data_IF_692820998913
#
_entry.id   IF_692820998913
#
_cell.length_a   1.000
_cell.length_b   1.000
_cell.length_c   1.000
_cell.angle_alpha   90.00
_cell.angle_beta   90.00
_cell.angle_gamma   90.00
#
_symmetry.space_group_name_H-M   'P 1'
#
loop_
_entity.id
_entity.type
_entity.pdbx_description
1 polymer ?
#
# COMPACT_ATOMS: atom_id res chain seq x y z
N UNK A 1 30.34 8.20 -16.50
CA UNK A 1 29.51 8.29 -15.55
C UNK A 1 28.52 9.28 -14.89
N UNK A 2 27.21 9.25 -15.76
CA UNK A 2 26.27 10.31 -15.77
C UNK A 2 25.52 10.22 -14.08
N UNK A 3 26.18 10.87 -12.98
CA UNK A 3 25.45 11.10 -11.76
C UNK A 3 23.66 10.89 -11.94
N UNK A 4 22.75 10.10 -11.84
CA UNK A 4 21.52 9.93 -11.28
C UNK A 4 21.20 11.43 -10.20
N UNK A 5 21.12 12.49 -10.63
CA UNK A 5 20.98 13.04 -10.14
C UNK A 5 19.31 12.87 -9.51
N UNK A 6 18.98 12.48 -8.50
CA UNK A 6 17.38 12.65 -7.85
C UNK A 6 17.03 13.62 -7.84
N UNK A 7 16.01 13.84 -8.66
CA UNK A 7 15.23 15.37 -8.69
C UNK A 7 14.17 14.60 -7.82
N UNK A 8 14.03 15.30 -6.34
CA UNK A 8 13.31 14.97 -5.35
C UNK A 8 13.10 16.49 -5.07
N UNK A 9 11.44 17.04 -5.33
CA UNK A 9 11.24 18.37 -5.23
C UNK A 9 9.85 17.74 -3.96
N UNK A 10 10.19 18.81 -3.00
CA UNK A 10 9.03 18.77 -1.92
C UNK A 10 7.83 19.32 -2.35
N UNK A 11 6.90 18.50 -1.84
CA UNK A 11 5.37 19.45 -1.66
C UNK A 11 5.00 20.25 -0.83
N UNK A 12 4.46 21.93 -1.20
CA UNK A 12 4.69 22.92 -0.09
C UNK A 12 3.75 22.58 0.27
N UNK A 13 3.89 21.89 1.68
CA UNK A 13 2.64 21.49 2.75
C UNK A 13 2.91 22.59 4.15
N UNK A 14 2.52 23.64 3.53
CA UNK A 14 2.40 25.46 4.64
C UNK A 14 2.11 25.06 5.72
N UNK A 15 1.63 23.95 6.53
CA UNK A 15 1.24 23.95 8.06
C UNK A 15 1.44 22.09 8.45
N UNK A 16 2.52 21.57 8.00
CA UNK A 16 3.02 20.55 8.47
C UNK A 16 4.54 20.64 9.17
N UNK A 17 4.87 19.65 10.32
CA UNK A 17 5.71 19.41 10.64
C UNK A 17 6.83 18.91 9.36
N UNK A 18 8.07 20.01 9.29
CA UNK A 18 9.06 19.20 8.50
C UNK A 18 9.72 17.85 8.25
N UNK A 19 9.40 17.28 9.06
CA UNK A 19 9.61 15.91 9.26
C UNK A 19 8.72 14.64 8.33
N UNK A 20 7.56 15.39 8.77
CA UNK A 20 6.40 14.73 7.78
C UNK A 20 5.93 14.94 6.51
N UNK A 21 6.83 16.40 5.92
CA UNK A 21 7.33 16.72 4.65
C UNK A 21 7.96 15.82 4.03
N UNK A 22 9.43 15.62 4.43
CA UNK A 22 10.36 14.92 4.08
C UNK A 22 9.98 13.50 4.02
N UNK A 23 8.95 12.92 5.20
CA UNK A 23 8.91 11.40 5.46
C UNK A 23 8.03 11.40 4.04
N UNK A 24 6.84 12.11 3.67
CA UNK A 24 5.96 12.12 2.82
C UNK A 24 6.50 12.36 1.51
N UNK A 25 8.01 13.24 1.16
CA UNK A 25 8.72 13.22 -0.20
C UNK A 25 9.63 11.60 -0.44
N UNK A 26 10.17 11.51 0.53
CA UNK A 26 10.98 9.77 0.86
C UNK A 26 10.08 9.05 0.19
N UNK A 27 9.03 9.01 0.98
CA UNK A 27 8.15 7.82 0.61
C UNK A 27 7.47 7.49 -0.40
N UNK A 28 6.98 8.75 -0.96
CA UNK A 28 6.55 8.67 -2.78
C UNK A 28 7.89 8.69 -3.65
N UNK A 29 9.22 9.36 -3.32
CA UNK A 29 10.26 8.90 -4.07
C UNK A 29 10.81 6.74 -3.93
N UNK A 30 10.19 6.38 -2.90
CA UNK A 30 10.65 4.73 -2.48
C UNK A 30 9.49 4.31 -3.42
N UNK A 31 7.87 4.98 -2.88
CA UNK A 31 6.91 4.16 -3.95
C UNK A 31 7.13 4.43 -5.31
N UNK A 32 7.10 5.42 -6.26
CA UNK A 32 7.72 5.57 -7.42
C UNK A 32 8.67 4.61 -8.23
N UNK A 33 9.51 4.11 -7.44
CA UNK A 33 11.14 3.37 -7.38
C UNK A 33 12.36 4.59 -7.94
N UNK A 34 12.49 5.58 -7.60
CA UNK A 34 13.16 6.61 -7.69
C UNK A 34 14.21 6.38 -6.88
N UNK A 35 14.01 5.95 -5.67
CA UNK A 35 14.48 5.36 -4.27
C UNK A 35 14.77 3.71 -4.23
N UNK A 36 15.68 3.70 -5.27
CA UNK A 36 15.24 1.44 -5.39
C UNK A 36 15.74 0.72 -4.38
N UNK A 37 14.80 -0.33 -4.08
CA UNK A 37 15.25 -1.16 -3.45
C UNK A 37 16.50 -2.01 -3.20
N UNK A 38 17.28 -1.55 -1.87
CA UNK A 38 18.54 -1.62 -1.75
C UNK A 38 19.47 -0.62 -1.62
N UNK A 39 18.51 0.81 -2.19
CA UNK A 39 19.29 1.48 -2.31
C UNK A 39 19.92 2.66 -0.76
N UNK A 40 20.62 3.15 -0.67
CA UNK A 40 21.34 3.32 0.78
C UNK A 40 20.93 4.92 0.96
N UNK A 41 20.04 5.13 1.99
CA UNK A 41 19.93 6.51 2.35
C UNK A 41 20.42 7.71 2.96
N UNK A 42 21.19 8.35 2.34
CA UNK A 42 22.52 9.34 3.21
C UNK A 42 21.85 10.27 3.52
N UNK A 43 21.83 10.50 5.14
CA UNK A 43 21.02 11.73 5.77
C UNK A 43 22.19 12.47 4.84
N UNK A 44 23.20 13.34 4.94
CA UNK A 44 23.75 14.20 4.12
C UNK A 44 23.05 14.95 2.77
N UNK A 45 23.20 13.44 2.02
CA UNK A 45 22.69 13.83 0.50
C UNK A 45 21.69 14.01 0.92
N UNK A 46 20.99 13.70 1.51
CA UNK A 46 18.94 13.70 1.36
C UNK A 46 19.21 15.31 1.84
N UNK A 47 19.63 15.36 2.83
CA UNK A 47 19.57 17.10 3.55
C UNK A 47 19.92 18.02 2.73
N UNK A 48 20.85 18.13 2.00
CA UNK A 48 21.48 18.57 0.76
C UNK A 48 20.74 18.37 0.02
N UNK A 49 19.94 17.49 -1.01
CA UNK A 49 18.85 18.08 -1.85
C UNK A 49 17.74 18.22 -1.91
N UNK A 50 16.61 18.24 -0.22
CA UNK A 50 15.89 18.90 0.42
C UNK A 50 15.70 20.29 0.75
N UNK A 51 17.26 20.80 0.64
CA UNK A 51 17.40 21.80 1.41
C UNK A 51 16.79 22.11 2.87
N UNK A 52 17.28 20.90 3.88
CA UNK A 52 16.83 21.07 5.17
C UNK A 52 18.19 20.39 6.03
N UNK A 53 18.02 20.41 7.17
CA UNK A 53 18.72 19.99 8.37
C UNK A 53 18.89 18.46 8.34
N UNK A 54 19.66 17.72 8.79
CA UNK A 54 19.82 16.31 9.22
C UNK A 54 18.85 15.47 10.31
N UNK A 55 18.34 16.54 10.99
CA UNK A 55 17.31 16.54 12.00
C UNK A 55 16.26 15.85 11.30
N UNK A 56 15.37 16.59 10.62
CA UNK A 56 14.38 15.85 10.08
C UNK A 56 14.24 14.85 9.25
N UNK A 57 15.34 14.73 8.20
CA UNK A 57 15.78 13.37 7.78
C UNK A 57 15.45 12.55 8.49
N UNK A 58 16.79 11.93 9.65
CA UNK A 58 17.00 10.98 10.52
C UNK A 58 15.55 10.76 11.01
N UNK A 59 14.49 11.48 11.64
CA UNK A 59 13.12 11.50 11.67
C UNK A 59 12.29 10.78 10.78
N UNK A 60 12.08 11.25 9.26
CA UNK A 60 11.43 10.45 8.42
C UNK A 60 11.77 9.23 8.42
N UNK A 61 13.41 9.18 7.91
CA UNK A 61 13.85 7.60 7.86
C UNK A 61 13.63 6.58 8.91
N UNK A 62 13.52 6.86 10.43
CA UNK A 62 13.54 6.29 11.31
C UNK A 62 11.44 6.26 11.00
N UNK A 63 10.67 7.10 10.71
CA UNK A 63 9.39 6.51 10.48
C UNK A 63 8.78 5.97 9.16
N UNK A 64 9.93 5.71 7.83
CA UNK A 64 9.94 4.95 7.25
C UNK A 64 10.22 3.77 7.53
N UNK A 65 11.34 3.44 8.77
CA UNK A 65 11.40 1.92 9.41
C UNK A 65 10.57 1.31 9.95
N UNK A 66 9.46 2.43 10.97
CA UNK A 66 8.80 1.48 11.25
C UNK A 66 7.58 1.51 10.09
N UNK A 67 7.25 2.22 9.19
CA UNK A 67 6.34 1.76 7.79
C UNK A 67 7.26 0.15 7.25
N UNK A 68 8.08 0.04 7.74
CA UNK A 68 8.86 -1.25 6.98
C UNK A 68 9.56 -0.57 5.38
N UNK A 69 9.12 0.11 5.30
CA UNK A 69 9.97 0.95 3.32
C UNK A 69 11.42 1.30 3.64
N UNK A 70 12.26 1.24 5.08
CA UNK A 70 13.72 1.38 5.13
C UNK A 70 14.03 -0.03 6.18
N UNK A 71 15.08 -0.40 6.12
CA UNK A 71 16.01 -1.21 7.24
C UNK A 71 17.09 -0.49 7.72
N UNK A 72 17.36 -1.09 8.93
CA UNK A 72 18.35 -0.18 9.04
C UNK A 72 19.89 -1.65 9.46
N UNK A 73 20.64 -1.49 8.48
CA UNK A 73 21.79 -2.46 7.83
C UNK A 73 22.99 -2.13 8.92
N UNK A 74 23.46 -3.01 9.76
CA UNK A 74 24.29 -2.45 10.65
C UNK A 74 25.66 -1.92 9.55
N UNK A 75 26.28 -1.11 10.30
CA UNK A 75 27.83 -0.37 9.35
C UNK A 75 27.32 0.34 8.24
N UNK A 76 26.11 0.28 7.64
CA UNK A 76 26.09 0.51 5.72
C UNK A 76 24.77 1.42 6.64
N UNK A 77 23.80 1.94 7.22
CA UNK A 77 22.82 2.64 7.80
C UNK A 77 21.63 2.50 6.47
N UNK A 78 20.87 3.55 7.02
CA UNK A 78 19.21 3.14 6.52
C UNK A 78 19.40 2.68 5.26
N UNK A 79 18.61 1.52 4.83
CA UNK A 79 18.82 1.08 3.11
C UNK A 79 17.08 1.22 2.90
N UNK A 80 16.67 1.53 1.23
CA UNK A 80 15.19 1.09 0.90
C UNK A 80 14.99 -0.27 1.39
N UNK A 81 14.42 -0.76 1.93
CA UNK A 81 13.76 -2.40 2.23
C UNK A 81 13.17 -2.63 0.30
N UNK A 82 13.96 -4.44 0.45
CA UNK A 82 13.46 -5.33 -0.49
C UNK A 82 12.47 -5.59 0.39
N UNK A 83 11.06 -6.29 -1.11
CA UNK A 83 10.36 -6.75 -0.67
C UNK A 83 10.99 -8.41 -0.84
N UNK A 84 10.89 -9.02 0.50
CA UNK A 84 10.90 -10.53 0.49
C UNK A 84 9.92 -11.43 0.52
N UNK A 85 9.83 -12.52 -0.17
CA UNK A 85 8.71 -13.88 0.06
C UNK A 85 8.64 -13.61 1.30
N UNK A 86 9.07 -13.76 2.51
CA UNK A 86 8.64 -13.60 3.79
C UNK A 86 8.12 -12.96 4.93
N UNK A 87 8.87 -11.25 3.99
CA UNK A 87 7.97 -10.58 4.64
C UNK A 87 6.62 -10.14 4.23
N UNK A 88 6.65 -10.52 2.78
CA UNK A 88 5.57 -10.64 2.32
C UNK A 88 4.18 -11.78 2.85
N UNK A 89 4.88 -12.78 3.02
CA UNK A 89 4.01 -13.65 3.62
C UNK A 89 3.44 -13.55 4.95
N UNK A 90 4.48 -13.09 5.90
CA UNK A 90 4.71 -12.37 7.65
C UNK A 90 3.53 -11.30 7.30
N UNK A 91 3.13 -10.37 6.79
CA UNK A 91 2.41 -9.05 6.57
C UNK A 91 0.60 -10.22 6.29
N UNK A 92 0.98 -10.48 4.74
CA UNK A 92 -0.30 -11.03 4.52
C UNK A 92 -1.20 -11.83 5.30
N UNK A 93 -0.73 -13.24 5.95
CA UNK A 93 -0.88 -13.54 7.15
C UNK A 93 -2.00 -12.52 8.55
N UNK A 94 -1.37 -11.98 8.64
CA UNK A 94 -1.31 -11.07 9.94
C UNK A 94 -2.81 -9.66 9.03
N UNK A 95 -2.34 -9.58 7.82
CA UNK A 95 -3.85 -9.04 6.91
C UNK A 95 -4.84 -9.59 6.97
N UNK A 96 -4.78 -10.99 6.37
CA UNK A 96 -5.92 -12.14 6.34
C UNK A 96 -6.52 -12.09 7.62
N UNK A 97 -6.16 -12.19 8.50
CA UNK A 97 -6.80 -12.26 10.17
C UNK A 97 -7.44 -10.97 10.58
N UNK A 98 -7.25 -9.91 10.00
CA UNK A 98 -7.74 -8.64 10.27
C UNK A 98 -8.58 -8.27 9.20
N UNK A 99 -8.79 -8.71 8.24
CA UNK A 99 -9.59 -8.07 7.17
C UNK A 99 -10.70 -9.24 7.04
N UNK A 100 -10.78 -10.72 7.99
CA UNK A 100 -11.58 -11.62 8.20
C UNK A 100 -12.24 -10.80 9.07
N UNK A 101 -12.25 -10.70 10.12
CA UNK A 101 -12.00 -9.89 11.25
C UNK A 101 -13.13 -8.77 11.01
N UNK A 102 -12.56 -8.02 10.14
CA UNK A 102 -13.46 -6.48 9.84
C UNK A 102 -14.47 -6.53 9.19
N UNK A 103 -14.52 -7.70 8.15
CA UNK A 103 -15.87 -7.89 7.11
C UNK A 103 -16.64 -8.42 8.01
N UNK A 104 -16.53 -9.77 8.81
CA UNK A 104 -17.17 -10.24 9.90
C UNK A 104 -18.26 -9.08 10.84
N UNK A 105 -17.28 -8.15 11.57
CA UNK A 105 -17.98 -7.09 12.12
C UNK A 105 -18.35 -6.08 11.38
N UNK A 106 -18.14 -5.71 10.38
CA UNK A 106 -18.87 -5.04 9.16
C UNK A 106 -20.17 -5.70 8.68
N UNK A 107 -19.91 -6.69 8.57
CA UNK A 107 -21.88 -7.48 7.81
C UNK A 107 -22.10 -7.14 9.07
N UNK A 108 -22.06 -7.31 10.27
CA UNK A 108 -22.97 -7.42 11.33
C UNK A 108 -23.76 -5.75 11.51
N UNK A 109 -22.72 -4.67 11.16
CA UNK A 109 -23.08 -3.63 11.74
C UNK A 109 -23.29 -2.28 10.60
N UNK A 110 -22.85 -2.51 9.61
CA UNK A 110 -23.28 -1.44 8.91
C UNK A 110 -24.37 -1.16 8.27
N UNK A 111 -24.81 0.06 8.21
CA UNK A 111 -26.01 0.62 7.98
C UNK A 111 -26.16 0.91 6.77
N UNK A 112 -27.43 0.98 6.02
CA UNK A 112 -28.22 1.39 4.52
C UNK A 112 -27.49 2.27 4.54
N UNK A 113 -26.73 3.87 4.36
CA UNK A 113 -26.00 4.71 4.40
C UNK A 113 -25.10 4.07 3.97
N UNK A 114 -23.96 3.28 5.01
CA UNK A 114 -22.74 2.99 4.60
C UNK A 114 -22.61 2.07 3.32
N UNK A 115 -23.67 0.99 3.12
CA UNK A 115 -24.48 -0.06 2.11
C UNK A 115 -24.02 0.95 0.67
N UNK A 116 -24.80 2.27 0.81
CA UNK A 116 -25.01 2.81 -0.54
C UNK A 116 -23.40 3.41 -0.67
N UNK A 117 -22.58 3.75 0.65
CA UNK A 117 -21.09 4.55 -0.07
C UNK A 117 -20.45 3.46 -0.51
N UNK A 118 -20.35 1.71 0.08
CA UNK A 118 -19.50 1.21 -0.44
C UNK A 118 -20.03 1.27 -1.75
N UNK A 119 -21.14 0.56 -2.35
CA UNK A 119 -21.68 0.60 -3.59
C UNK A 119 -21.05 1.87 -4.33
N UNK A 120 -21.08 3.20 -3.99
CA UNK A 120 -20.41 4.23 -4.70
C UNK A 120 -18.87 4.05 -5.15
N UNK A 121 -18.32 3.64 -4.02
CA UNK A 121 -17.07 3.26 -3.90
C UNK A 121 -16.41 2.44 -4.73
N UNK A 122 -17.15 1.28 -5.40
CA UNK A 122 -17.01 0.67 -6.20
C UNK A 122 -17.25 0.77 -7.42
N UNK A 123 -17.79 1.53 -7.36
CA UNK A 123 -18.75 2.25 -9.28
C UNK A 123 -17.68 3.14 -9.52
N UNK A 124 -16.98 3.86 -8.25
CA UNK A 124 -15.63 5.23 -9.14
C UNK A 124 -14.14 4.26 -8.70
N UNK A 125 -13.90 3.13 -8.59
CA UNK A 125 -12.86 2.73 -8.77
C UNK A 125 -13.24 1.60 -10.19
N UNK A 126 -14.10 1.08 -10.40
CA UNK A 126 -14.33 1.04 -12.18
C UNK A 126 -14.61 1.86 -12.61
N UNK A 127 -14.75 3.04 -13.07
CA UNK A 127 -14.99 4.47 -13.46
C UNK A 127 -13.22 4.45 -13.92
N UNK A 128 -12.65 4.53 -12.25
CA UNK A 128 -11.20 4.90 -12.79
C UNK A 128 -10.01 4.18 -13.44
N UNK A 129 -10.76 2.84 -13.45
CA UNK A 129 -9.93 1.39 -14.41
C UNK A 129 -9.80 1.96 -15.75
N UNK A 130 -11.47 2.53 -16.28
CA UNK A 130 -12.17 2.56 -17.45
C UNK A 130 -11.46 3.87 -18.40
N UNK A 131 -10.93 4.49 -17.22
CA UNK A 131 -10.78 6.46 -17.55
C UNK A 131 -9.21 6.66 -17.68
N UNK A 132 -8.90 6.09 -16.66
CA UNK A 132 -6.68 6.00 -16.23
C UNK A 132 -6.73 5.24 -17.30
N UNK A 133 -5.12 5.94 -18.15
CA UNK A 133 -4.31 5.63 -18.92
C UNK A 133 -3.42 4.15 -18.06
N UNK A 134 -3.15 3.49 -18.88
CA UNK A 134 -3.26 2.17 -17.96
C UNK A 134 -1.36 2.41 -16.92
N UNK A 135 -1.13 3.46 -16.87
CA UNK A 135 0.53 3.77 -16.54
C UNK A 135 0.28 4.44 -15.17
N UNK A 136 -0.57 5.15 -14.86
CA UNK A 136 -1.13 5.94 -13.53
C UNK A 136 -1.08 4.74 -12.11
N UNK A 137 -0.55 3.78 -11.88
CA UNK A 137 -0.13 2.87 -11.02
C UNK A 137 -1.12 3.24 -9.50
N UNK A 138 -0.42 4.74 -9.37
CA UNK A 138 -0.84 5.38 -8.02
C UNK A 138 -1.91 6.04 -7.84
N UNK A 139 -3.10 6.34 -8.96
CA UNK A 139 -3.95 6.70 -8.86
C UNK A 139 -4.83 5.56 -8.32
N UNK A 140 -4.81 4.29 -9.59
CA UNK A 140 -5.35 3.13 -9.31
C UNK A 140 -5.32 2.82 -7.78
N UNK A 141 -4.25 2.58 -7.48
CA UNK A 141 -4.13 2.33 -5.62
C UNK A 141 -4.88 3.15 -4.83
N UNK A 142 -4.42 4.69 -5.05
CA UNK A 142 -5.38 5.63 -4.13
C UNK A 142 -7.34 5.48 -4.63
N UNK A 143 -7.32 4.74 -5.41
CA UNK A 143 -9.12 4.86 -6.19
C UNK A 143 -9.61 3.55 -5.19
N UNK A 144 -8.68 2.48 -4.82
CA UNK A 144 -9.09 1.37 -4.74
C UNK A 144 -9.49 1.66 -3.20
N UNK A 145 -8.77 2.64 -2.30
CA UNK A 145 -8.92 2.81 -0.39
C UNK A 145 -10.17 3.10 -0.16
N UNK A 146 -11.15 3.89 -0.95
CA UNK A 146 -12.48 4.26 -0.22
C UNK A 146 -13.19 3.06 -0.16
N UNK A 147 -13.25 1.91 -1.00
CA UNK A 147 -13.92 0.36 -0.77
C UNK A 147 -13.58 0.10 0.78
N UNK A 148 -12.32 -0.37 0.78
CA UNK A 148 -11.86 -0.81 2.59
C UNK A 148 -12.26 -0.25 3.70
N UNK A 149 -12.04 1.25 3.03
CA UNK A 149 -12.61 2.23 4.39
C UNK A 149 -13.89 2.44 4.83
N UNK A 150 -15.01 2.11 3.91
CA UNK A 150 -15.89 1.94 4.18
C UNK A 150 -16.61 0.75 5.24
N UNK A 151 -15.70 -0.09 5.01
CA UNK A 151 -15.78 -1.64 5.43
C UNK A 151 -14.81 -1.17 6.84
N UNK A 152 -13.95 -0.86 6.95
CA UNK A 152 -13.33 -0.70 8.07
C UNK A 152 -14.35 0.06 9.08
N UNK A 153 -14.65 1.22 8.87
CA UNK A 153 -15.56 2.48 9.38
C UNK A 153 -16.79 1.48 10.11
N UNK A 154 -17.17 1.00 9.24
CA UNK A 154 -18.95 0.16 8.98
C UNK A 154 -18.04 -0.79 10.57
N UNK A 155 -17.08 -1.07 11.02
CA UNK A 155 -16.44 -2.45 12.02
C UNK A 155 -16.93 -1.56 13.14
N UNK A 156 -16.89 -0.60 13.60
CA UNK A 156 -16.90 0.64 14.38
C UNK A 156 -16.36 -0.09 15.77
N UNK A 157 -14.85 -0.62 14.92
CA UNK A 157 -13.81 -0.39 16.11
C UNK A 157 -12.74 0.27 15.66
N UNK A 158 -12.57 1.23 16.52
CA UNK A 158 -11.32 2.18 16.36
C UNK A 158 -9.85 1.18 16.19
N UNK A 159 -9.71 0.45 17.20
CA UNK A 159 -8.41 -0.22 17.43
C UNK A 159 -7.99 -1.10 16.09
N UNK A 160 -9.20 -1.58 15.55
CA UNK A 160 -8.99 -2.44 14.23
C UNK A 160 -9.14 -1.58 13.37
N UNK A 161 -9.75 -0.79 13.30
CA UNK A 161 -8.99 0.36 12.06
C UNK A 161 -7.53 0.80 12.30
N UNK A 162 -7.08 0.97 13.07
CA UNK A 162 -5.86 2.30 13.23
C UNK A 162 -4.88 0.42 13.05
N UNK A 163 -5.00 -0.98 13.51
CA UNK A 163 -4.08 -1.83 12.69
C UNK A 163 -4.38 -1.93 11.30
N UNK A 164 -5.58 -1.95 10.78
CA UNK A 164 -5.59 -2.34 9.25
C UNK A 164 -4.88 -0.77 8.55
N UNK A 165 -5.52 0.23 9.11
CA UNK A 165 -4.57 1.62 7.94
C UNK A 165 -3.25 1.69 8.06
N UNK A 166 -2.35 0.88 9.58
CA UNK A 166 -1.12 0.48 9.37
C UNK A 166 -0.51 0.23 8.27
N UNK A 167 -0.96 -1.05 8.61
CA UNK A 167 -0.87 -2.40 7.91
C UNK A 167 -1.33 -2.07 5.92
N UNK A 168 -2.24 -1.19 5.51
CA UNK A 168 -2.40 -0.37 4.77
C UNK A 168 -1.34 0.27 3.90
N UNK A 169 -0.37 0.81 4.99
CA UNK A 169 0.31 1.77 4.51
C UNK A 169 2.08 0.33 3.61
N UNK A 170 2.23 -0.43 4.55
CA UNK A 170 3.05 -1.29 4.58
C UNK A 170 2.68 -2.21 3.07
N UNK A 171 1.59 -2.11 2.74
CA UNK A 171 0.82 -2.98 1.47
C UNK A 171 0.99 -2.40 0.55
N UNK A 172 1.07 -1.12 0.71
CA UNK A 172 0.95 0.06 -0.51
C UNK A 172 1.82 -0.85 -1.79
N UNK A 173 3.10 -0.77 -1.51
CA UNK A 173 3.99 -1.33 -2.55
C UNK A 173 3.60 -2.39 -3.42
N UNK A 174 3.01 -3.87 -2.45
CA UNK A 174 2.74 -4.34 -2.57
C UNK A 174 1.20 -4.73 -3.66
N UNK A 175 0.36 -3.64 -3.37
CA UNK A 175 -0.81 -3.08 -4.00
C UNK A 175 -0.33 -2.14 -5.12
N UNK A 176 0.64 -1.36 -5.75
CA UNK A 176 1.44 -1.39 -6.90
C UNK A 176 1.93 -2.12 -7.78
N UNK A 177 2.30 -3.50 -6.91
CA UNK A 177 2.71 -4.32 -7.79
C UNK A 177 1.78 -5.28 -8.14
N UNK A 178 0.81 -5.79 -7.74
CA UNK A 178 -0.71 -6.32 -8.10
C UNK A 178 -1.27 -5.68 -8.89
N UNK A 179 -1.50 -4.49 -8.72
CA UNK A 179 -1.77 -3.24 -10.08
C UNK A 179 -1.30 -3.23 -11.85
N UNK A 180 -0.35 -4.08 -11.56
CA UNK A 180 0.50 -3.82 -12.97
C UNK A 180 0.11 -4.96 -14.00
N UNK A 181 -0.66 -5.47 -13.49
CA UNK A 181 -1.45 -7.21 -14.23
C UNK A 181 -2.98 -6.60 -14.33
N UNK A 182 -3.23 -6.62 -15.68
CA UNK A 182 -4.74 -5.58 -15.80
C UNK A 182 -5.31 -6.99 -15.80
N UNK A 183 -5.40 -8.04 -15.87
CA UNK A 183 -6.35 -9.05 -15.63
C UNK A 183 -6.75 -9.07 -13.98
N UNK A 184 -5.68 -8.62 -13.40
CA UNK A 184 -6.04 -8.53 -11.59
C UNK A 184 -6.80 -7.41 -11.69
N UNK A 185 -6.12 -6.12 -12.50
CA UNK A 185 -7.67 -5.23 -12.42
C UNK A 185 -9.12 -5.10 -12.25
N UNK A 186 -9.37 -6.37 -13.43
CA UNK A 186 -11.08 -6.18 -13.74
C UNK A 186 -11.10 -7.28 -12.80
N UNK A 187 -10.27 -8.34 -11.95
CA UNK A 187 -11.26 -9.47 -10.70
C UNK A 187 -11.04 -8.25 -9.94
N UNK A 188 -10.64 -7.25 -9.19
CA UNK A 188 -10.75 -6.25 -8.56
C UNK A 188 -12.32 -5.74 -8.30
N UNK A 189 -12.73 -5.06 -9.48
CA UNK A 189 -14.37 -5.12 -9.84
C UNK A 189 -14.89 -6.02 -9.41
N UNK A 190 -15.21 -7.19 -9.76
CA UNK A 190 -15.88 -7.98 -9.33
C UNK A 190 -15.79 -9.00 -8.05
N UNK A 191 -14.69 -8.59 -7.27
CA UNK A 191 -14.61 -8.91 -6.21
C UNK A 191 -15.36 -7.70 -5.28
N UNK A 192 -15.54 -7.34 -5.55
CA UNK A 192 -15.53 -5.52 -4.71
C UNK A 192 -17.36 -6.17 -4.81
N UNK A 193 -17.61 -5.89 -5.92
CA UNK A 193 -19.31 -6.33 -6.17
C UNK A 193 -19.45 -7.34 -5.61
N UNK A 194 -19.11 -8.88 -5.50
CA UNK A 194 -19.33 -9.97 -4.80
C UNK A 194 -19.26 -9.40 -3.22
N UNK A 195 -18.22 -8.90 -2.76
CA UNK A 195 -18.43 -8.79 -0.96
C UNK A 195 -19.36 -7.63 -0.94
N UNK A 196 -19.91 -6.55 -1.94
CA UNK A 196 -20.68 -5.83 -1.66
C UNK A 196 -22.36 -6.54 -1.41
N UNK A 197 -22.18 -7.81 -2.26
CA UNK A 197 -23.60 -8.16 -2.38
C UNK A 197 -23.85 -9.62 -1.11
N UNK A 198 -22.45 -10.05 -0.49
CA UNK A 198 -22.60 -10.39 0.33
C UNK A 198 -22.48 -10.10 1.90
N UNK A 199 -22.10 -8.55 1.63
CA UNK A 199 -22.72 -7.51 3.10
C UNK A 199 -24.11 -7.34 2.93
N UNK A 200 -24.55 -6.34 1.96
CA UNK A 200 -25.96 -6.45 1.43
C UNK A 200 -26.97 -7.75 2.17
N UNK A 201 -26.38 -8.67 1.91
CA UNK A 201 -27.40 -9.47 1.88
C UNK A 201 -27.27 -10.15 3.71
N UNK A 202 -26.11 -9.46 4.53
CA UNK A 202 -25.77 -10.16 5.32
C UNK A 202 -25.03 -11.52 5.50
N UNK A 203 -24.79 -12.02 4.74
CA UNK A 203 -24.08 -13.07 4.19
C UNK A 203 -22.72 -13.43 4.89
N UNK A 204 -22.81 -13.55 5.98
CA UNK A 204 -21.26 -13.54 6.96
C UNK A 204 -20.05 -14.42 5.85
N UNK A 205 -20.63 -15.67 5.66
CA UNK A 205 -19.87 -16.72 5.33
C UNK A 205 -19.47 -16.94 3.78
N UNK A 206 -20.07 -15.78 3.00
CA UNK A 206 -19.78 -14.96 1.92
C UNK A 206 -18.99 -14.61 1.91
N UNK A 207 -18.86 -13.29 2.49
CA UNK A 207 -18.34 -12.19 2.56
C UNK A 207 -16.56 -12.45 3.13
N UNK A 208 -16.66 -13.56 4.45
CA UNK A 208 -15.51 -13.95 4.89
C UNK A 208 -14.85 -15.00 3.85
N UNK A 209 -15.35 -15.65 3.23
CA UNK A 209 -15.13 -16.46 1.99
C UNK A 209 -14.29 -15.64 0.92
N UNK A 210 -15.18 -14.47 0.74
CA UNK A 210 -14.61 -13.94 -0.50
C UNK A 210 -13.12 -12.78 -0.08
N UNK A 211 -13.40 -11.78 1.02
CA UNK A 211 -11.79 -11.74 1.40
C UNK A 211 -11.00 -12.27 1.23
N UNK A 212 -10.49 -13.18 2.02
CA UNK A 212 -9.77 -14.52 1.84
C UNK A 212 -9.49 -14.55 0.46
N UNK A 213 -10.55 -14.81 -0.19
CA UNK A 213 -9.80 -15.46 -1.56
C UNK A 213 -9.53 -14.20 -2.41
N UNK A 214 -10.16 -12.72 -1.76
CA UNK A 214 -9.28 -11.65 -2.46
C UNK A 214 -7.66 -11.54 -1.82
N UNK A 215 -7.57 -11.89 -0.68
CA UNK A 215 -6.04 -11.39 -0.09
C UNK A 215 -5.10 -12.80 -0.93
N UNK A 216 -5.35 -14.21 -0.74
CA UNK A 216 -5.17 -15.08 -1.73
C UNK A 216 -4.59 -15.16 -3.08
N UNK A 217 -5.44 -14.29 -4.21
CA UNK A 217 -5.19 -14.33 -5.26
C UNK A 217 -4.05 -12.76 -5.42
N UNK A 218 -4.11 -11.83 -4.29
CA UNK A 218 -2.97 -10.64 -4.58
C UNK A 218 -1.70 -11.53 -4.03
N UNK A 219 -1.70 -12.45 -3.49
CA UNK A 219 -0.68 -12.87 -2.67
C UNK A 219 0.04 -14.01 -4.12
N UNK A 220 -0.54 -14.89 -4.22
CA UNK A 220 0.03 -15.40 -5.38
C UNK A 220 0.11 -14.66 -6.84
N UNK A 221 -0.31 -13.43 -7.00
CA UNK A 221 0.14 -12.20 -7.98
C UNK A 221 1.53 -11.68 -7.64
N UNK A 222 1.89 -11.28 -6.73
CA UNK A 222 2.73 -10.71 -6.33
C UNK A 222 3.77 -11.89 -5.76
N UNK A 223 3.61 -12.71 -5.64
CA UNK A 223 5.09 -13.88 -5.57
C UNK A 223 5.49 -14.26 -6.75
N UNK A 224 4.44 -14.38 -7.33
CA UNK A 224 5.33 -14.64 -9.46
C UNK A 224 5.78 -13.53 -9.76
N UNK A 225 5.58 -12.43 -9.24
CA UNK A 225 6.57 -10.64 -9.83
C UNK A 225 7.68 -10.82 -8.77
N UNK A 226 7.80 -11.25 -7.32
CA UNK A 226 8.56 -11.41 -6.56
C UNK A 226 10.05 -12.54 -7.42
N UNK A 227 9.02 -13.88 -7.93
CA UNK A 227 10.32 -15.13 -8.39
C UNK A 227 10.61 -14.22 -9.42
N UNK A 228 9.95 -13.40 -10.30
CA UNK A 228 10.80 -12.72 -11.51
C UNK A 228 12.17 -12.34 -11.63
N UNK A 229 11.65 -11.13 -10.89
CA UNK A 229 12.52 -10.06 -10.14
C UNK A 229 13.53 -11.04 -9.51
N UNK A 230 13.72 -12.04 -8.42
CA UNK A 230 14.80 -12.83 -8.13
C UNK A 230 15.51 -13.34 -9.02
N UNK A 231 14.94 -14.07 -10.11
CA UNK A 231 15.84 -14.91 -11.33
C UNK A 231 16.26 -13.55 -12.24
N UNK A 232 15.77 -12.74 -12.75
CA UNK A 232 16.39 -11.72 -13.63
C UNK A 232 17.30 -10.75 -12.90
N UNK A 233 17.33 -10.43 -11.72
CA UNK A 233 18.78 -9.98 -11.03
C UNK A 233 19.92 -10.81 -10.62
N UNK A 234 20.37 -11.79 -10.85
CA UNK A 234 21.21 -12.77 -10.90
C UNK A 234 22.20 -12.89 -11.86
N UNK A 235 21.25 -12.32 -13.18
CA UNK A 235 22.21 -12.46 -14.02
C UNK A 235 23.21 -11.15 -14.35
N UNK A 236 23.34 -9.98 -13.74
CA UNK A 236 24.08 -9.17 -13.86
C UNK A 236 24.91 -8.88 -12.98
N UNK A 237 25.61 -9.58 -12.51
CA UNK A 237 27.02 -9.88 -11.25
C UNK A 237 28.32 -10.01 -12.13
#
# INVERSE_FOLDING_TARGET
MAKNELDLQMEDYQYLPLRDVVFRTLRQAILRGELKPGERLMEIRLANQLGVSRTPIREAIRMLELDGLVIMVPRKGAQVAQITEKDLNDVLEVRLGLEELAVKLACQRITESELQKLYQASRSFEQMLETTETDDLQKLAQADVPFHDVIYQATNNERLIQLLNNLREQMYRYRIEYLKDVKSRRSLVEEHDALYEHMKNRDLAGAQKMIREHIERQQESIMQTVHHQSMTGVEEK
#
